data_IF_839018014109
#
_entry.id   IF_839018014109
#
_cell.length_a   1.000
_cell.length_b   1.000
_cell.length_c   1.000
_cell.angle_alpha   90.00
_cell.angle_beta   90.00
_cell.angle_gamma   90.00
#
_symmetry.space_group_name_H-M   'P 1'
#
loop_
_entity.id
_entity.type
_entity.pdbx_description
1 polymer ?
#
# COMPACT_ATOMS: atom_id res chain seq x y z
N UNK A 1 25.09 -7.76 27.83
CA UNK A 1 24.53 -6.72 28.04
C UNK A 1 23.66 -6.70 26.41
N UNK A 2 22.49 -6.85 26.36
CA UNK A 2 22.10 -6.63 24.85
C UNK A 2 22.02 -5.41 24.02
N UNK A 3 22.53 -5.13 22.84
CA UNK A 3 22.21 -3.68 22.45
C UNK A 3 21.36 -3.97 21.30
N UNK A 4 20.24 -2.91 21.58
CA UNK A 4 19.30 -2.98 20.69
C UNK A 4 19.62 -2.01 19.39
N UNK A 5 20.22 -2.38 18.48
CA UNK A 5 20.51 -1.32 17.19
C UNK A 5 19.76 -0.45 16.42
N UNK A 6 18.52 -0.32 17.31
CA UNK A 6 16.97 0.46 16.57
C UNK A 6 17.47 2.13 16.43
N UNK A 7 17.70 2.58 16.31
CA UNK A 7 18.40 4.10 15.82
C UNK A 7 16.75 4.58 15.60
N UNK A 8 16.48 5.64 16.06
CA UNK A 8 15.19 6.08 15.84
C UNK A 8 15.60 7.42 15.07
N UNK A 9 14.24 7.22 14.08
CA UNK A 9 14.12 7.85 12.96
C UNK A 9 13.40 9.51 13.17
N UNK A 10 13.94 10.57 13.74
CA UNK A 10 13.71 11.76 13.62
C UNK A 10 13.58 12.27 11.90
N UNK A 11 12.03 11.34 11.54
CA UNK A 11 11.39 12.55 9.97
C UNK A 11 11.71 14.09 9.68
N UNK A 12 11.87 15.42 9.36
CA UNK A 12 11.26 16.21 9.38
C UNK A 12 9.44 15.88 8.97
N UNK A 13 8.98 17.52 9.55
CA UNK A 13 7.63 17.26 8.95
C UNK A 13 7.33 17.00 7.78
N UNK A 14 7.89 17.59 6.70
CA UNK A 14 7.66 17.62 5.19
C UNK A 14 7.65 15.64 4.99
N UNK A 15 8.85 15.13 5.70
CA UNK A 15 8.72 13.77 5.30
C UNK A 15 8.13 12.49 5.85
N UNK A 16 7.84 13.35 7.70
CA UNK A 16 6.72 12.56 7.52
C UNK A 16 5.31 12.61 6.83
N UNK A 17 4.97 13.97 6.71
CA UNK A 17 3.31 14.21 5.83
C UNK A 17 3.39 13.64 4.36
N UNK A 18 4.88 13.35 3.84
CA UNK A 18 4.64 12.66 2.67
C UNK A 18 4.87 11.04 2.90
N UNK A 19 5.71 10.48 3.57
CA UNK A 19 5.30 9.06 4.34
C UNK A 19 4.28 8.44 4.43
N UNK A 20 3.18 9.69 5.32
CA UNK A 20 1.81 9.49 5.82
C UNK A 20 0.91 9.47 4.54
N UNK A 21 1.32 10.34 3.82
CA UNK A 21 0.47 10.14 1.90
C UNK A 21 0.99 9.01 1.14
N UNK A 22 2.43 8.91 0.88
CA UNK A 22 2.39 7.13 0.57
C UNK A 22 1.60 5.90 0.98
N UNK A 23 1.51 5.95 2.36
CA UNK A 23 0.95 5.13 3.33
C UNK A 23 -0.78 4.65 3.46
N UNK A 24 -0.67 5.98 2.91
CA UNK A 24 -2.36 5.94 2.64
C UNK A 24 -2.53 5.57 1.49
N UNK A 25 -2.21 6.01 -0.03
CA UNK A 25 -2.38 5.45 -0.83
C UNK A 25 -1.80 4.14 -0.89
N UNK A 26 -1.24 2.72 -0.54
CA UNK A 26 -0.83 2.36 -0.56
C UNK A 26 -2.03 1.38 0.08
N UNK A 27 -2.15 2.23 1.25
CA UNK A 27 -3.68 1.61 2.27
C UNK A 27 -4.98 1.23 1.25
N UNK A 28 -5.16 2.21 0.61
CA UNK A 28 -6.50 2.65 -0.19
C UNK A 28 -6.00 1.67 -1.51
N UNK A 29 -4.97 1.58 -2.42
CA UNK A 29 -4.63 0.19 -2.81
C UNK A 29 -4.66 -1.18 -2.30
N UNK A 30 -4.51 -1.73 -1.37
CA UNK A 30 -4.47 -2.75 -1.37
C UNK A 30 -6.07 -2.74 -0.83
N UNK A 31 -6.49 -2.19 0.16
CA UNK A 31 -8.32 -2.29 0.40
C UNK A 31 -9.10 -2.61 -1.12
N UNK A 32 -8.61 -1.82 -2.18
CA UNK A 32 -9.21 -1.95 -3.49
C UNK A 32 -9.33 -3.22 -4.02
N UNK A 33 -7.83 -3.69 -4.50
CA UNK A 33 -7.41 -4.90 -4.75
C UNK A 33 -8.15 -5.80 -4.15
N UNK A 34 -8.28 -6.05 -2.60
CA UNK A 34 -8.34 -7.35 -1.60
C UNK A 34 -10.03 -6.87 -1.89
N UNK A 35 -11.15 -5.81 -1.67
CA UNK A 35 -12.32 -5.78 -2.13
C UNK A 35 -12.52 -6.42 -3.70
N UNK A 36 -12.18 -6.19 -4.45
CA UNK A 36 -12.34 -7.06 -6.05
C UNK A 36 -11.71 -8.49 -5.60
N UNK A 37 -11.32 -8.84 -5.08
CA UNK A 37 -10.47 -10.30 -4.97
C UNK A 37 -11.34 -11.39 -4.47
N UNK A 38 -11.70 -10.49 -2.97
CA UNK A 38 -12.77 -11.28 -2.38
C UNK A 38 -14.20 -11.41 -3.20
N UNK A 39 -15.11 -10.02 -3.59
CA UNK A 39 -16.34 -10.40 -4.49
C UNK A 39 -15.90 -11.23 -5.86
N UNK A 40 -15.05 -11.25 -6.63
CA UNK A 40 -15.01 -11.87 -7.65
C UNK A 40 -15.40 -13.72 -7.63
N UNK A 41 -15.82 -14.00 -8.37
CA UNK A 41 -16.30 -15.87 -8.68
C UNK A 41 -14.89 -16.30 -8.04
N UNK A 42 -14.88 -17.74 -7.81
CA UNK A 42 -13.77 -18.22 -7.86
C UNK A 42 -13.04 -18.31 -9.27
N UNK A 43 -13.50 -19.14 -9.95
CA UNK A 43 -12.95 -18.93 -11.08
C UNK A 43 -12.77 -17.57 -12.50
N UNK A 44 -13.15 -17.00 -11.63
CA UNK A 44 -12.55 -15.30 -12.36
C UNK A 44 -12.04 -14.40 -11.53
N UNK A 45 -11.43 -14.84 -10.47
CA UNK A 45 -10.13 -14.04 -9.12
C UNK A 45 -9.29 -13.50 -10.24
N UNK A 46 -9.33 -11.84 -10.27
CA UNK A 46 -8.77 -11.04 -10.64
C UNK A 46 -6.97 -11.64 -10.62
N UNK A 47 -6.10 -11.81 -11.34
CA UNK A 47 -4.75 -11.68 -11.23
C UNK A 47 -4.26 -10.27 -10.82
N UNK A 48 -3.17 -10.52 -10.40
CA UNK A 48 -2.01 -9.33 -10.10
C UNK A 48 -1.86 -7.88 -11.44
N UNK A 49 -1.19 -9.59 -12.47
CA UNK A 49 -1.53 -8.21 -13.67
C UNK A 49 -2.53 -6.87 -13.85
N UNK A 50 -4.20 -8.17 -14.44
CA UNK A 50 -5.38 -7.26 -13.98
C UNK A 50 -5.45 -6.25 -12.91
N UNK A 51 -5.49 -6.08 -11.94
CA UNK A 51 -5.42 -5.51 -10.78
C UNK A 51 -3.78 -4.19 -11.12
N UNK A 52 -3.16 -4.44 -11.81
CA UNK A 52 -2.05 -3.43 -12.06
C UNK A 52 -2.87 -2.58 -13.16
N UNK A 53 -3.00 -3.43 -13.72
CA UNK A 53 -4.09 -1.98 -15.13
C UNK A 53 -4.89 -1.73 -14.31
N UNK A 54 -5.76 -2.21 -13.69
CA UNK A 54 -7.07 -1.54 -13.21
C UNK A 54 -6.73 0.24 -12.61
N UNK A 55 -5.03 0.16 -12.25
CA UNK A 55 -4.89 1.51 -11.44
C UNK A 55 -5.09 2.87 -12.39
N UNK A 56 -5.96 3.62 -12.23
CA UNK A 56 -6.21 4.86 -13.24
C UNK A 56 -4.49 5.28 -13.07
N UNK A 57 -4.05 5.60 -14.26
CA UNK A 57 -3.02 7.02 -14.09
C UNK A 57 -3.18 8.28 -13.28
N UNK A 58 -2.84 7.72 -11.45
CA UNK A 58 -2.93 8.27 -10.56
C UNK A 58 -1.45 9.16 -10.77
N UNK A 59 -1.53 10.27 -11.35
CA UNK A 59 -0.76 11.42 -11.59
C UNK A 59 -0.77 12.67 -10.59
#
# INVERSE_FOLDING_TARGET
>A
MEHSHRYHAYPTQEVAERLEHHLDVHRQLYNHVRWDYEQAPEDDKPSECDQNNKLPEWK
#
